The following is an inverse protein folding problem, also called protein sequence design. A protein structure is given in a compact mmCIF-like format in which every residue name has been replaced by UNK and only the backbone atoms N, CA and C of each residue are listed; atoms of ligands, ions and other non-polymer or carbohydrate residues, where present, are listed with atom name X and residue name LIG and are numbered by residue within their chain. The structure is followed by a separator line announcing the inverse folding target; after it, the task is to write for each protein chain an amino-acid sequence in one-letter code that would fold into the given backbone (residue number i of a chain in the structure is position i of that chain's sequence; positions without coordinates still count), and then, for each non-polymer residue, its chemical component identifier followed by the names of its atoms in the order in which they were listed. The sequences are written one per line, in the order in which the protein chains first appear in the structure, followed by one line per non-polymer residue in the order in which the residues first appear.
data_IF_883414857012
#
_entry.id   IF_883414857012
#
_cell.length_a   1.000
_cell.length_b   1.000
_cell.length_c   1.000
_cell.angle_alpha   90.00
_cell.angle_beta   90.00
_cell.angle_gamma   90.00
#
_symmetry.space_group_name_H-M   'P 1'
#
loop_
_entity.id
_entity.type
_entity.pdbx_description
1 polymer ?
#
# COMPACT_ATOMS: atom_id res chain seq x y z
N UNK A 1 -4.48 -7.79 -12.03
CA UNK A 1 -3.53 -9.08 -11.80
C UNK A 1 -4.66 -10.34 -11.32
N UNK A 2 -4.54 -11.54 -11.72
CA UNK A 2 -5.65 -12.45 -10.81
C UNK A 2 -5.17 -13.38 -9.95
N UNK A 3 -5.70 -13.24 -9.29
CA UNK A 3 -5.54 -14.11 -8.00
C UNK A 3 -5.97 -15.59 -7.95
N UNK A 4 -4.99 -16.50 -7.32
CA UNK A 4 -5.01 -17.65 -7.30
C UNK A 4 -4.76 -18.57 -6.02
N UNK A 5 -6.06 -18.83 -5.22
CA UNK A 5 -5.64 -19.45 -3.97
C UNK A 5 -6.03 -20.75 -4.38
N UNK A 6 -5.01 -21.91 -3.31
CA UNK A 6 -4.72 -23.28 -3.00
C UNK A 6 -4.87 -23.77 -1.88
N UNK A 7 -5.69 -24.14 -1.22
CA UNK A 7 -6.08 -24.92 -0.18
C UNK A 7 -5.74 -24.11 1.46
N UNK A 8 -6.34 -22.55 1.22
CA UNK A 8 -5.98 -21.93 2.43
C UNK A 8 -6.67 -22.24 3.48
N UNK A 9 -5.67 -22.23 4.98
CA UNK A 9 -6.05 -22.54 6.28
C UNK A 9 -7.02 -21.21 7.15
N UNK A 10 -8.13 -21.53 7.24
CA UNK A 10 -8.73 -21.09 8.27
C UNK A 10 -8.20 -20.77 9.30
N UNK A 11 -8.03 -19.61 10.52
CA UNK A 11 -7.39 -19.00 11.30
C UNK A 11 -8.41 -18.72 12.23
N UNK A 12 -9.87 -18.74 12.36
CA UNK A 12 -10.69 -18.56 12.59
C UNK A 12 -10.89 -16.80 13.59
N UNK A 13 -10.05 -16.03 12.98
CA UNK A 13 -9.97 -14.77 13.44
C UNK A 13 -10.63 -13.88 12.23
N UNK A 14 -11.00 -12.73 12.91
CA UNK A 14 -12.42 -11.49 12.24
C UNK A 14 -11.30 -10.48 11.85
N UNK A 15 -11.60 -10.01 10.89
CA UNK A 15 -10.55 -9.08 10.23
C UNK A 15 -11.42 -7.57 9.81
N UNK A 16 -11.18 -6.70 10.36
CA UNK A 16 -12.00 -5.24 9.77
C UNK A 16 -10.69 -4.82 9.64
N UNK A 17 -11.32 -3.41 8.81
CA UNK A 17 -10.23 -2.44 8.29
C UNK A 17 -11.18 -1.53 7.62
N UNK A 18 -10.63 -0.22 8.14
CA UNK A 18 -11.89 1.11 7.61
C UNK A 18 -10.83 1.82 7.04
N UNK A 19 -11.27 2.35 5.51
CA UNK A 19 -11.15 3.68 4.97
C UNK A 19 -11.56 4.63 5.02
N UNK A 20 -10.76 5.82 4.31
CA UNK A 20 -11.62 6.70 4.35
C UNK A 20 -12.96 6.83 3.13
N UNK A 21 -13.01 6.13 2.17
CA UNK A 21 -14.14 5.81 1.36
C UNK A 21 -14.83 4.50 1.58
N UNK A 22 -14.43 3.68 2.33
CA UNK A 22 -14.91 1.98 2.27
C UNK A 22 -14.35 1.41 3.73
N UNK A 23 -14.77 -0.02 3.74
CA UNK A 23 -14.63 -0.90 4.82
C UNK A 23 -15.23 -2.58 4.22
N UNK A 24 -14.29 -3.22 4.87
CA UNK A 24 -14.43 -4.73 5.13
C UNK A 24 -14.60 -5.44 6.68
N UNK A 25 -15.56 -6.05 6.52
CA UNK A 25 -15.33 -7.52 7.55
C UNK A 25 -14.83 -8.66 6.61
N UNK A 26 -14.43 -9.25 7.59
CA UNK A 26 -14.00 -10.80 6.73
C UNK A 26 -13.10 -11.81 7.66
N UNK A 27 -12.85 -13.03 7.18
CA UNK A 27 -12.22 -13.90 7.42
C UNK A 27 -10.65 -13.99 7.38
N UNK A 28 -9.37 -13.86 8.56
CA UNK A 28 -7.94 -14.36 8.01
C UNK A 28 -8.34 -15.92 7.52
N UNK A 29 -7.11 -15.89 6.84
CA UNK A 29 -6.85 -17.56 6.00
C UNK A 29 -5.25 -17.17 6.04
N UNK A 30 -4.55 -18.22 5.72
CA UNK A 30 -3.04 -18.51 5.46
C UNK A 30 -3.02 -19.20 4.10
N UNK A 31 -2.62 -18.23 3.53
CA UNK A 31 -2.36 -18.92 2.03
C UNK A 31 -1.47 -18.83 0.91
N UNK A 32 -0.70 -19.11 0.10
CA UNK A 32 -0.12 -18.94 -0.91
C UNK A 32 -0.26 -17.37 -2.01
N UNK A 33 0.47 -16.68 -1.88
CA UNK A 33 -0.30 -15.32 -2.94
C UNK A 33 0.59 -15.12 -4.17
N UNK A 34 0.56 -15.50 -5.27
CA UNK A 34 1.26 -15.27 -6.40
C UNK A 34 1.49 -14.03 -6.57
N UNK A 35 2.26 -13.33 -7.49
CA UNK A 35 2.29 -11.86 -7.57
C UNK A 35 3.29 -11.53 -9.01
N UNK A 36 2.36 -12.04 -9.78
CA UNK A 36 3.26 -11.92 -11.14
C UNK A 36 3.93 -14.03 -11.75
N UNK A 37 4.79 -13.74 -12.17
CA UNK A 37 5.18 -15.61 -13.05
C UNK A 37 6.50 -15.60 -12.08
N UNK A 38 6.12 -16.57 -11.66
CA UNK A 38 7.28 -16.99 -10.71
C UNK A 38 7.58 -16.42 -9.12
N UNK A 39 6.70 -15.67 -8.85
CA UNK A 39 6.93 -14.94 -7.31
C UNK A 39 5.69 -15.04 -6.53
N UNK A 40 5.93 -16.49 -5.92
CA UNK A 40 5.10 -16.99 -4.80
C UNK A 40 5.56 -16.64 -3.65
N UNK A 41 4.79 -16.04 -2.81
CA UNK A 41 4.96 -15.69 -0.96
C UNK A 41 4.47 -16.83 -0.55
N UNK A 42 4.51 -17.54 -0.03
CA UNK A 42 3.93 -18.79 0.83
C UNK A 42 3.57 -18.31 2.00
N UNK A 43 2.56 -18.70 2.71
CA UNK A 43 2.15 -18.52 4.04
C UNK A 43 2.00 -16.97 4.09
N UNK A 44 1.16 -16.40 3.84
CA UNK A 44 0.51 -14.96 3.35
C UNK A 44 -0.29 -14.76 3.70
N UNK A 45 -0.48 -14.20 5.18
CA UNK A 45 -1.81 -13.89 5.63
C UNK A 45 -2.69 -13.02 4.81
N UNK A 46 -4.35 -13.46 4.91
CA UNK A 46 -5.10 -12.38 3.84
C UNK A 46 -6.66 -12.28 4.19
N UNK A 47 -7.12 -11.62 4.27
CA UNK A 47 -8.25 -10.99 4.63
C UNK A 47 -9.45 -11.59 3.57
N UNK A 48 -10.10 -12.60 3.73
CA UNK A 48 -11.52 -12.68 2.14
C UNK A 48 -13.16 -12.11 3.57
N UNK A 49 -13.27 -11.13 2.47
CA UNK A 49 -14.45 -10.58 2.98
C UNK A 49 -15.63 -11.63 2.64
N UNK A 50 -16.71 -11.39 3.85
CA UNK A 50 -17.85 -11.35 3.61
C UNK A 50 -18.82 -10.24 3.59
N UNK A 51 -17.72 -9.06 4.11
CA UNK A 51 -19.13 -8.10 3.97
C UNK A 51 -17.81 -7.10 3.30
N UNK A 52 -18.17 -6.09 1.95
CA UNK A 52 -17.06 -5.07 1.95
C UNK A 52 -18.09 -4.13 1.20
N UNK A 53 -17.36 -2.59 1.32
CA UNK A 53 -18.15 -1.54 0.93
C UNK A 53 -17.21 -0.68 0.32
N UNK A 54 -17.34 -0.06 -0.89
CA UNK A 54 -16.37 1.04 -1.05
C UNK A 54 -15.19 0.42 -2.23
N UNK A 55 -15.55 -1.08 -2.72
CA UNK A 55 -14.63 -1.39 -3.72
C UNK A 55 -15.24 -1.72 -5.29
N UNK A 56 -15.68 -1.10 -5.94
CA UNK A 56 -16.30 -1.08 -7.05
C UNK A 56 -15.07 -1.04 -7.97
N UNK A 57 -15.21 -2.13 -8.82
CA UNK A 57 -14.35 -2.15 -10.00
C UNK A 57 -13.07 -3.33 -9.59
N UNK A 58 -12.97 -3.71 -8.64
CA UNK A 58 -11.79 -4.45 -7.88
C UNK A 58 -12.24 -5.44 -6.73
N UNK A 59 -11.72 -6.94 -6.82
CA UNK A 59 -11.57 -7.81 -5.90
C UNK A 59 -11.35 -7.33 -4.69
N UNK A 60 -10.83 -6.88 -4.28
CA UNK A 60 -9.59 -6.44 -2.71
C UNK A 60 -8.78 -5.65 -3.17
N UNK A 61 -7.71 -4.91 -2.09
CA UNK A 61 -6.86 -4.53 -1.63
C UNK A 61 -5.38 -4.98 -1.65
N UNK A 62 -4.41 -4.97 -2.55
CA UNK A 62 -2.93 -5.82 -2.30
C UNK A 62 -2.35 -4.41 -1.05
N UNK A 63 -2.28 -4.84 0.80
CA UNK A 63 -1.75 -3.92 1.38
C UNK A 63 -0.31 -4.02 1.26
N UNK A 64 0.12 -2.62 0.88
CA UNK A 64 1.70 -2.98 1.02
C UNK A 64 2.18 -1.25 1.55
N UNK A 65 1.51 -0.84 2.62
CA UNK A 65 1.86 -0.36 3.51
C UNK A 65 2.40 -0.76 4.85
N UNK A 66 3.08 0.56 5.38
CA UNK A 66 3.78 -0.41 6.99
C UNK A 66 2.98 -1.23 7.21
N UNK A 67 3.30 -2.59 8.09
CA UNK A 67 2.92 -3.48 8.52
C UNK A 67 2.19 -2.94 10.23
N UNK A 68 2.43 -1.52 10.40
CA UNK A 68 1.75 -0.88 11.96
C UNK A 68 0.49 -0.71 11.83
N UNK A 69 -0.10 -0.86 10.48
CA UNK A 69 -1.06 -0.19 9.94
C UNK A 69 -1.87 -1.77 10.25
N UNK A 70 -2.00 -2.84 10.70
CA UNK A 70 -2.59 -4.47 10.71
C UNK A 70 -2.59 -4.73 12.06
N UNK A 71 -1.88 -4.20 12.83
CA UNK A 71 -1.82 -4.37 14.08
C UNK A 71 -3.24 -3.90 14.65
N UNK A 72 -4.33 -4.54 15.27
CA UNK A 72 -5.31 -4.65 15.65
C UNK A 72 -6.60 -4.50 14.69
N UNK A 73 -6.42 -5.03 13.77
CA UNK A 73 -7.26 -5.55 12.78
C UNK A 73 -7.66 -6.98 12.59
N UNK A 74 -7.21 -7.57 13.89
CA UNK A 74 -7.63 -8.93 13.89
C UNK A 74 -8.35 -8.89 15.34
N UNK A 75 -9.46 -9.56 15.29
CA UNK A 75 -10.24 -9.91 16.22
C UNK A 75 -10.64 -12.17 16.47
N UNK A 76 -10.05 -12.28 17.82
CA UNK A 76 -9.63 -11.39 19.23
C UNK A 76 -8.41 -11.00 19.09
N UNK A 77 -7.35 -11.51 18.64
CA UNK A 77 -6.31 -11.38 18.70
C UNK A 77 -5.91 -10.11 18.40
N UNK A 78 -6.19 -9.16 18.92
CA UNK A 78 -5.79 -7.33 18.23
C UNK A 78 -4.57 -6.73 18.70
N UNK A 79 -3.80 -7.60 19.53
CA UNK A 79 -2.16 -7.14 19.49
C UNK A 79 -1.07 -7.55 18.19
N UNK A 80 -1.94 -8.62 17.57
CA UNK A 80 -1.06 -9.12 16.26
C UNK A 80 -1.46 -8.14 15.10
N UNK A 81 -0.14 -8.01 14.44
CA UNK A 81 0.05 -7.51 13.02
C UNK A 81 0.14 -8.57 12.09
N UNK A 82 -0.21 -7.83 11.29
CA UNK A 82 -0.39 -9.18 9.71
C UNK A 82 1.18 -8.96 9.02
N UNK A 83 1.77 -9.45 8.49
CA UNK A 83 3.39 -9.34 8.01
C UNK A 83 2.54 -8.96 6.24
N UNK A 84 3.26 -8.12 5.72
CA UNK A 84 2.60 -7.63 4.39
C UNK A 84 3.28 -8.33 3.67
N UNK A 85 2.81 -8.64 2.33
CA UNK A 85 3.58 -9.17 1.06
C UNK A 85 4.86 -8.73 0.85
N UNK A 86 5.41 -7.58 0.97
CA UNK A 86 6.62 -7.26 0.91
C UNK A 86 7.98 -7.88 2.39
N UNK A 87 7.22 -7.66 3.66
CA UNK A 87 8.31 -7.90 4.95
C UNK A 87 8.08 -9.63 4.50
N UNK A 88 6.89 -10.41 3.69
CA UNK A 88 7.18 -12.25 3.89
C UNK A 88 7.83 -12.03 2.51
N UNK A 89 7.73 -11.42 1.51
CA UNK A 89 8.84 -11.61 0.55
C UNK A 89 10.21 -11.62 1.05
N UNK A 90 10.59 -10.47 1.35
CA UNK A 90 12.12 -9.97 2.05
C UNK A 90 12.52 -11.23 3.05
N UNK A 91 11.56 -11.59 4.31
CA UNK A 91 11.93 -12.70 4.97
C UNK A 91 12.38 -13.93 4.45
N UNK A 92 11.36 -14.56 2.97
CA UNK A 92 12.04 -15.66 2.32
C UNK A 92 12.72 -15.33 1.09
N UNK A 93 13.69 -14.26 1.38
CA UNK A 93 14.32 -13.74 0.55
C UNK A 93 14.11 -14.05 -0.87
N UNK A 94 13.10 -13.94 -1.41
CA UNK A 94 12.67 -13.70 -2.63
C UNK A 94 13.19 -12.13 -3.51
N UNK A 95 13.20 -11.61 -2.55
CA UNK A 95 13.57 -10.04 -2.48
C UNK A 95 15.07 -9.58 -1.69
N UNK A 96 16.28 -8.59 -2.12
CA UNK A 96 17.12 -8.64 -1.42
C UNK A 96 17.23 -7.50 -0.59
N UNK A 97 16.16 -6.64 -0.72
CA UNK A 97 15.63 -5.14 -0.36
C UNK A 97 14.01 -5.08 0.15
N UNK A 98 14.12 -5.06 1.19
CA UNK A 98 12.48 -4.40 2.02
C UNK A 98 12.02 -3.11 1.09
N UNK A 99 12.02 -3.17 -0.14
CA UNK A 99 11.33 -2.28 -0.80
C UNK A 99 10.30 -2.29 -1.75
N UNK A 100 9.74 -1.31 -2.80
CA UNK A 100 8.58 -1.79 -4.09
C UNK A 100 9.08 -0.19 -4.16
N UNK A 101 8.88 -0.28 -5.71
CA UNK A 101 8.94 0.43 -6.68
C UNK A 101 7.89 0.77 -7.71
N UNK A 102 7.29 1.41 -7.88
CA UNK A 102 5.92 1.98 -8.29
C UNK A 102 5.66 2.63 -9.37
N UNK A 103 5.23 1.88 -10.32
CA UNK A 103 5.24 3.54 -11.91
C UNK A 103 4.01 3.18 -12.37
N UNK A 104 3.32 4.83 -12.19
CA UNK A 104 1.99 4.86 -12.86
C UNK A 104 2.46 5.81 -14.29
N UNK A 105 1.51 5.77 -15.08
CA UNK A 105 1.62 6.31 -16.54
C UNK A 105 0.29 6.95 -16.50
N UNK A 106 0.21 8.22 -16.89
CA UNK A 106 -0.78 8.74 -17.24
C UNK A 106 -2.03 8.31 -18.54
N UNK A 107 -3.49 8.15 -18.01
CA UNK A 107 -3.81 7.46 -18.97
C UNK A 107 -5.05 8.45 -19.66
N UNK A 108 -5.20 8.38 -21.18
CA UNK A 108 -6.84 8.61 -21.63
C UNK A 108 -7.78 7.81 -22.33
N UNK A 109 -7.56 6.30 -21.69
CA UNK A 109 -7.80 5.74 -22.34
C UNK A 109 -8.19 4.45 -20.82
N UNK A 110 -9.66 4.19 -21.19
CA UNK A 110 -9.83 3.02 -19.63
C UNK A 110 -9.13 1.84 -19.91
N UNK A 111 -8.38 0.95 -19.14
CA UNK A 111 -7.99 -0.32 -18.97
C UNK A 111 -6.75 -0.35 -19.83
N UNK A 112 -6.06 0.15 -19.72
CA UNK A 112 -4.73 0.43 -20.17
C UNK A 112 -3.50 -0.42 -19.00
N UNK A 113 -2.62 -1.07 -19.41
CA UNK A 113 -1.82 -1.91 -18.67
C UNK A 113 -0.41 -1.38 -19.11
N UNK A 114 0.08 -0.28 -18.20
CA UNK A 114 1.18 0.25 -18.55
C UNK A 114 2.02 0.88 -17.36
N UNK A 115 1.13 0.62 -16.05
CA UNK A 115 1.96 0.57 -15.15
C UNK A 115 2.35 -0.26 -14.28
N UNK A 116 3.49 -0.68 -13.13
CA UNK A 116 4.63 -1.61 -12.96
C UNK A 116 4.68 -1.40 -11.21
N UNK A 117 5.02 -2.48 -10.71
CA UNK A 117 5.21 -2.76 -9.06
C UNK A 117 5.95 -3.73 -9.69
N UNK A 118 7.45 -3.06 -9.00
CA UNK A 118 8.56 -4.05 -8.80
C UNK A 118 9.28 -4.09 -7.43
N UNK A 119 8.86 -5.66 -6.96
CA UNK A 119 9.58 -5.65 -5.54
C UNK A 119 10.97 -6.04 -5.34
N UNK A 120 11.61 -5.20 -4.58
CA UNK A 120 13.32 -5.20 -4.13
C UNK A 120 13.68 -4.60 -4.64
N UNK A 121 13.45 -3.44 -5.57
CA UNK A 121 14.03 -2.31 -5.80
C UNK A 121 13.20 -1.30 -6.71
N UNK A 122 13.50 -0.13 -7.18
CA UNK A 122 12.92 0.90 -8.62
C UNK A 122 13.63 -0.08 -9.56
N UNK A 123 12.43 -0.09 -10.90
CA UNK A 123 12.58 -0.44 -12.17
C UNK A 123 13.61 0.85 -12.94
N UNK A 124 14.89 0.82 -13.38
CA UNK A 124 15.99 1.84 -13.59
C UNK A 124 15.44 2.66 -14.78
N UNK A 125 14.37 1.66 -15.77
CA UNK A 125 13.88 1.68 -16.91
C UNK A 125 12.59 2.55 -16.84
N UNK A 126 11.75 3.20 -15.76
CA UNK A 126 10.70 3.85 -15.42
C UNK A 126 10.98 5.14 -14.95
N UNK A 127 11.95 5.72 -14.37
CA UNK A 127 12.35 7.14 -13.71
C UNK A 127 13.61 7.54 -14.94
N UNK A 128 13.86 8.49 -14.41
CA UNK A 128 14.83 9.56 -14.90
C UNK A 128 15.37 10.66 -14.41
N UNK A 129 17.17 10.51 -14.19
CA UNK A 129 17.72 11.03 -13.22
C UNK A 129 18.02 9.96 -12.01
N UNK A 130 18.13 10.61 -10.84
CA UNK A 130 18.54 10.09 -9.43
C UNK A 130 17.29 9.67 -8.36
N UNK A 131 17.25 8.93 -7.82
CA UNK A 131 16.37 8.72 -6.72
C UNK A 131 16.57 9.26 -5.58
N UNK A 132 15.61 11.02 -4.98
CA UNK A 132 15.59 11.49 -3.87
C UNK A 132 15.13 10.38 -2.58
N UNK A 133 15.51 10.33 -1.38
CA UNK A 133 15.43 9.83 -0.66
C UNK A 133 15.05 11.02 0.46
N UNK A 134 13.98 10.59 1.12
CA UNK A 134 13.75 11.29 2.40
C UNK A 134 13.13 9.98 3.70
N UNK A 135 13.42 10.85 4.91
CA UNK A 135 13.13 9.97 5.80
C UNK A 135 11.48 10.06 5.79
N UNK A 136 10.90 8.88 6.56
CA UNK A 136 9.70 8.75 7.28
C UNK A 136 9.14 9.72 7.74
N UNK A 137 8.46 10.61 7.65
CA UNK A 137 8.42 11.86 8.87
C UNK A 137 8.01 10.92 10.68
N UNK A 138 8.41 11.84 11.69
CA UNK A 138 8.26 11.52 12.85
C UNK A 138 6.72 12.29 13.48
N UNK A 139 6.38 12.80 12.09
CA UNK A 139 4.92 13.13 13.22
C UNK A 139 3.87 12.53 13.03
N UNK A 140 2.92 11.99 14.11
CA UNK A 140 1.99 11.29 14.11
C UNK A 140 0.53 11.99 13.50
N UNK A 141 -0.36 11.49 12.90
CA UNK A 141 0.09 10.55 12.65
C UNK A 141 0.46 9.60 11.12
N UNK A 142 1.25 10.31 10.31
CA UNK A 142 1.48 10.44 8.96
C UNK A 142 2.51 9.58 9.18
N UNK A 143 3.62 9.26 10.26
CA UNK A 143 4.73 8.45 10.29
C UNK A 143 3.96 7.21 10.80
N UNK A 144 2.89 6.68 10.36
CA UNK A 144 2.71 5.41 10.62
C UNK A 144 2.15 4.95 8.86
N UNK A 145 2.51 5.77 8.05
CA UNK A 145 2.20 5.73 6.53
C UNK A 145 3.30 5.47 6.01
N UNK A 146 3.52 5.24 4.84
CA UNK A 146 4.77 6.28 3.85
C UNK A 146 4.59 7.48 3.86
N UNK A 147 4.75 8.25 5.49
CA UNK A 147 4.58 9.72 5.52
C UNK A 147 5.94 10.41 5.03
N UNK A 148 5.67 11.88 4.89
CA UNK A 148 7.05 12.96 4.88
C UNK A 148 6.74 14.01 4.99
N UNK A 149 7.60 14.86 5.37
CA UNK A 149 7.28 16.20 5.14
C UNK A 149 7.91 16.90 4.01
N UNK A 150 6.98 17.80 3.83
CA UNK A 150 6.99 18.21 2.33
C UNK A 150 6.49 19.91 2.26
N UNK A 151 6.62 20.71 1.56
CA UNK A 151 5.81 22.03 1.08
C UNK A 151 5.78 22.08 -0.10
N UNK A 152 4.75 22.71 -0.73
CA UNK A 152 4.14 23.09 -1.71
C UNK A 152 4.35 24.32 -1.99
N UNK A 153 4.54 24.76 -3.55
CA UNK A 153 4.96 26.76 -3.97
C UNK A 153 3.90 26.23 -5.18
N UNK A 154 3.50 27.81 -5.69
CA UNK A 154 3.06 27.70 -6.46
C UNK A 154 3.79 28.19 -7.82
N UNK A 155 4.33 27.57 -8.97
CA UNK A 155 5.06 28.81 -9.95
C UNK A 155 6.14 28.92 -9.59
N UNK A 156 7.13 29.15 -10.07
CA UNK A 156 9.00 29.47 -9.53
C UNK A 156 8.73 30.56 -9.03
N UNK A 157 9.19 30.99 -7.62
CA UNK A 157 9.08 31.91 -7.15
C UNK A 157 7.64 32.25 -6.29
N UNK A 158 6.46 31.63 -6.70
CA UNK A 158 5.41 32.41 -6.36
C UNK A 158 5.07 31.89 -5.32
N UNK A 159 3.62 32.05 -4.44
CA UNK A 159 3.43 31.90 -3.32
C UNK A 159 3.90 30.58 -2.68
N UNK A 160 3.88 30.29 -1.47
CA UNK A 160 3.71 29.08 -0.79
C UNK A 160 2.33 28.92 -0.53
N UNK A 161 1.74 27.04 -0.91
CA UNK A 161 0.85 26.63 -0.81
C UNK A 161 0.24 26.03 0.30
N UNK A 162 1.38 25.51 0.48
CA UNK A 162 1.79 24.79 1.72
C UNK A 162 3.05 24.70 2.43
N UNK A 163 3.11 24.79 3.40
CA UNK A 163 4.34 25.48 4.26
C UNK A 163 4.89 23.85 4.99
N UNK A 164 5.83 23.71 4.95
CA UNK A 164 6.40 22.35 5.68
C UNK A 164 5.45 21.87 6.38
N UNK A 165 5.54 20.56 5.90
CA UNK A 165 4.14 20.05 7.22
C UNK A 165 3.98 18.57 6.58
N UNK A 166 3.98 17.36 7.86
CA UNK A 166 3.93 16.32 7.54
C UNK A 166 2.70 15.68 6.73
N UNK A 167 3.01 14.91 5.71
CA UNK A 167 1.43 14.48 4.57
C UNK A 167 1.92 12.49 4.42
N UNK A 168 1.31 11.54 3.67
CA UNK A 168 1.37 10.66 3.64
C UNK A 168 1.03 10.73 1.59
N UNK A 169 2.39 9.31 1.26
CA UNK A 169 1.72 9.32 -0.35
C UNK A 169 1.05 7.74 0.05
N UNK A 170 0.06 8.18 -0.78
CA UNK A 170 -0.77 6.59 -0.73
C UNK A 170 -1.32 6.48 -2.55
N UNK A 171 -0.96 5.62 -2.78
CA UNK A 171 -1.27 4.82 -3.99
C UNK A 171 -2.96 4.37 -4.08
N UNK A 172 -3.46 4.68 -2.79
CA UNK A 172 -5.07 3.89 -3.08
C UNK A 172 -5.96 5.23 -2.73
N UNK A 173 -5.08 6.87 -2.75
CA UNK A 173 -6.01 7.85 -3.15
C UNK A 173 -6.18 9.03 -4.21
N UNK A 174 -7.09 9.13 -5.09
CA UNK A 174 -7.12 9.33 -6.44
C UNK A 174 -6.61 10.82 -6.65
N UNK A 175 -6.82 11.68 -6.12
CA UNK A 175 -7.18 12.79 -5.80
C UNK A 175 -5.43 13.42 -5.38
N UNK A 176 -4.73 14.17 -5.89
CA UNK A 176 -3.49 14.89 -4.89
C UNK A 176 -4.31 15.90 -3.22
N UNK A 177 -4.71 15.49 -2.69
CA UNK A 177 -5.73 16.08 -1.21
C UNK A 177 -4.30 16.87 -0.41
N UNK A 178 -4.78 18.49 -0.50
CA UNK A 178 -4.15 19.31 0.41
C UNK A 178 -4.94 19.85 1.46
N UNK A 179 -4.26 20.01 2.64
CA UNK A 179 -4.97 20.99 4.09
C UNK A 179 -5.99 21.98 3.00
N UNK A 180 -7.13 22.06 4.15
CA UNK A 180 -8.02 23.17 3.65
C UNK A 180 -7.62 24.48 4.25
N UNK A 181 -6.37 24.66 4.98
CA UNK A 181 -5.82 26.28 5.21
C UNK A 181 -4.59 26.46 4.20
N UNK A 182 -4.27 25.31 3.31
CA UNK A 182 -3.43 25.89 2.25
C UNK A 182 -3.74 26.78 1.67
N UNK A 183 -2.84 28.08 0.98
CA UNK A 183 -3.17 29.18 0.15
C UNK A 183 -3.49 29.18 -0.82
#
# INVERSE_FOLDING_TARGET
MLFYMTGGRLISILQTAQYGSGSFDGKEYIDTVTLGAGFAINNQSIGVAYYSSGFNGVDGILGIGPVDLTCGTLFPARSSCIPTVTNNAFEQRLISNESIGISFVPTTTPDIIDGALTFGSADTSKYTGDITYVDITSTSPANRYVGIDQSITYGQGGPTILPETAGIVDTGTTLLMISSGAQ
#
